data_IF_517468939488
#
_entry.id   IF_517468939488
#
_cell.length_a   1.000
_cell.length_b   1.000
_cell.length_c   1.000
_cell.angle_alpha   90.00
_cell.angle_beta   90.00
_cell.angle_gamma   90.00
#
_symmetry.space_group_name_H-M   'P 1'
#
loop_
_entity.id
_entity.type
_entity.pdbx_description
1 polymer ?
#
# COMPACT_ATOMS: atom_id res chain seq x y z
N UNK A 1 -35.98 -16.01 7.80
CA UNK A 1 -34.46 -15.07 7.63
C UNK A 1 -33.40 -15.84 6.60
N UNK A 2 -32.91 -14.98 6.02
CA UNK A 2 -31.51 -15.90 5.07
C UNK A 2 -30.39 -15.56 5.79
N UNK A 3 -29.51 -16.50 5.49
CA UNK A 3 -28.23 -16.62 6.69
C UNK A 3 -27.66 -16.33 5.51
N UNK A 4 -26.24 -15.62 6.22
CA UNK A 4 -25.27 -14.40 5.76
C UNK A 4 -24.49 -15.73 4.92
N UNK A 5 -23.90 -15.61 3.81
CA UNK A 5 -23.13 -16.55 2.99
C UNK A 5 -21.74 -16.86 4.00
N UNK A 6 -21.28 -17.99 3.62
CA UNK A 6 -19.88 -18.65 4.77
C UNK A 6 -19.33 -19.42 3.14
N UNK A 7 -18.27 -19.08 4.01
CA UNK A 7 -16.70 -19.52 3.04
C UNK A 7 -17.28 -21.00 3.74
N UNK A 8 -16.28 -22.04 2.89
CA UNK A 8 -16.49 -23.41 3.42
C UNK A 8 -15.24 -23.95 2.47
N UNK A 9 -14.53 -24.73 3.61
CA UNK A 9 -13.30 -25.24 3.22
C UNK A 9 -13.98 -26.85 3.13
N UNK A 10 -14.21 -27.46 2.00
CA UNK A 10 -14.71 -28.95 1.80
C UNK A 10 -13.60 -29.58 1.17
N UNK A 11 -13.54 -31.31 1.97
CA UNK A 11 -12.73 -32.24 1.89
C UNK A 11 -13.69 -33.37 1.37
N UNK A 12 -13.75 -34.04 -0.13
CA UNK A 12 -14.87 -34.91 -0.78
C UNK A 12 -13.81 -36.30 -1.39
N UNK A 13 -14.07 -36.94 -0.56
CA UNK A 13 -13.28 -38.53 -0.96
C UNK A 13 -14.66 -39.56 -1.11
N UNK A 14 -14.59 -40.07 -2.72
CA UNK A 14 -15.10 -40.98 -3.06
C UNK A 14 -14.45 -42.67 -2.12
N UNK A 15 -15.82 -43.33 -2.23
CA UNK A 15 -15.35 -44.70 -1.86
C UNK A 15 -15.88 -45.69 -3.02
N UNK A 16 -15.54 -46.79 -3.66
CA UNK A 16 -15.38 -47.49 -4.35
C UNK A 16 -16.10 -48.67 -3.69
N UNK A 17 -16.62 -49.97 -4.35
CA UNK A 17 -16.77 -50.95 -4.30
C UNK A 17 -15.33 -52.15 -5.06
N UNK A 18 -15.96 -53.21 -4.37
CA UNK A 18 -14.75 -54.35 -5.26
C UNK A 18 -14.76 -54.07 -6.16
N UNK A 19 -15.58 -54.39 -6.91
CA UNK A 19 -15.96 -54.20 -8.95
C UNK A 19 -15.27 -52.70 -9.17
N UNK A 20 -14.81 -51.62 -8.12
CA UNK A 20 -14.23 -50.15 -9.13
C UNK A 20 -15.32 -49.13 -9.20
N UNK A 21 -16.36 -49.60 -8.62
CA UNK A 21 -17.66 -49.21 -8.80
C UNK A 21 -18.11 -47.36 -7.83
N UNK A 22 -18.42 -46.49 -8.01
CA UNK A 22 -18.57 -45.79 -6.97
C UNK A 22 -19.44 -46.58 -6.03
N UNK A 23 -19.38 -46.38 -4.82
CA UNK A 23 -19.75 -47.22 -3.90
C UNK A 23 -20.65 -45.01 -2.63
N UNK A 24 -19.65 -44.86 -2.63
CA UNK A 24 -20.05 -43.62 -1.52
C UNK A 24 -19.28 -42.49 -2.07
N UNK A 25 -19.56 -41.52 -1.05
CA UNK A 25 -18.65 -40.25 -1.64
C UNK A 25 -18.76 -39.28 0.03
N UNK A 26 -17.99 -39.01 0.94
CA UNK A 26 -17.66 -38.67 2.06
C UNK A 26 -17.37 -36.98 1.92
N UNK A 27 -18.37 -36.38 2.71
CA UNK A 27 -17.53 -34.99 2.79
C UNK A 27 -17.40 -34.18 3.93
N UNK A 28 -16.39 -33.43 4.58
CA UNK A 28 -16.03 -32.86 5.57
C UNK A 28 -16.02 -31.65 4.97
N UNK A 29 -16.58 -30.70 5.79
CA UNK A 29 -16.88 -29.13 5.29
C UNK A 29 -16.62 -28.57 6.70
N UNK A 30 -15.25 -27.37 6.52
CA UNK A 30 -15.10 -26.86 7.88
C UNK A 30 -15.65 -25.48 7.37
N UNK A 31 -16.34 -24.28 8.00
CA UNK A 31 -16.20 -22.96 8.16
C UNK A 31 -14.87 -22.34 7.90
N UNK A 32 -14.34 -21.31 6.87
CA UNK A 32 -13.61 -20.76 6.93
C UNK A 32 -13.75 -19.19 6.60
N UNK A 33 -14.91 -19.09 7.45
CA UNK A 33 -15.57 -17.35 7.12
C UNK A 33 -14.35 -16.42 8.18
N UNK A 34 -14.35 -16.99 9.08
CA UNK A 34 -13.16 -16.03 9.63
C UNK A 34 -12.07 -15.76 9.36
N UNK A 35 -11.57 -16.92 8.80
CA UNK A 35 -9.37 -16.97 7.96
C UNK A 35 -9.77 -16.26 6.56
N UNK A 36 -10.92 -16.48 6.06
CA UNK A 36 -10.82 -15.83 4.58
C UNK A 36 -11.30 -14.27 5.39
N UNK A 37 -11.98 -13.67 5.56
CA UNK A 37 -12.13 -12.39 6.02
C UNK A 37 -10.76 -12.18 6.82
N UNK A 38 -9.65 -12.59 7.66
CA UNK A 38 -8.64 -12.15 8.07
C UNK A 38 -6.85 -12.40 7.04
N UNK A 39 -7.42 -13.02 6.10
CA UNK A 39 -6.37 -13.27 5.12
C UNK A 39 -6.73 -11.87 4.27
N UNK A 40 -8.13 -11.49 4.15
CA UNK A 40 -8.60 -10.31 3.03
C UNK A 40 -8.04 -8.83 3.82
N UNK A 41 -8.45 -8.82 4.98
CA UNK A 41 -8.00 -7.94 6.09
C UNK A 41 -6.39 -7.79 5.88
N UNK A 42 -5.69 -8.65 6.14
CA UNK A 42 -4.34 -8.73 5.84
C UNK A 42 -3.79 -8.51 4.71
N UNK A 43 -4.35 -8.64 3.62
CA UNK A 43 -3.83 -8.40 1.87
C UNK A 43 -3.88 -6.85 2.04
N UNK A 44 -5.34 -6.31 2.65
CA UNK A 44 -5.44 -5.03 2.03
C UNK A 44 -4.79 -4.10 2.86
N UNK A 45 -4.42 -4.45 4.18
CA UNK A 45 -2.80 -3.73 5.02
C UNK A 45 -1.95 -4.43 4.34
N UNK A 46 -1.21 -5.03 3.89
CA UNK A 46 -0.12 -5.24 3.14
C UNK A 46 0.09 -4.06 1.57
N UNK A 47 -1.17 -4.00 1.24
CA UNK A 47 -1.63 -3.38 -0.31
C UNK A 47 -1.21 -1.92 0.24
N UNK A 48 -1.41 -1.37 1.89
CA UNK A 48 -1.85 0.17 2.28
C UNK A 48 -0.21 0.10 2.84
N UNK A 49 0.57 -0.38 3.22
CA UNK A 49 2.17 -0.17 3.52
C UNK A 49 3.28 -0.37 2.33
N UNK A 50 2.33 -0.61 1.05
CA UNK A 50 3.45 -0.48 -0.40
C UNK A 50 3.13 0.54 -0.87
N UNK A 51 1.72 0.95 -0.62
CA UNK A 51 1.47 2.40 -1.63
C UNK A 51 2.32 3.38 -0.63
N UNK A 52 2.48 3.65 0.66
CA UNK A 52 3.22 4.46 1.99
C UNK A 52 4.23 4.86 1.47
N UNK A 53 5.27 2.91 1.18
CA UNK A 53 6.18 2.73 0.69
C UNK A 53 6.68 3.91 -0.39
N UNK A 54 5.79 3.67 -1.40
CA UNK A 54 5.85 3.97 -2.50
C UNK A 54 5.96 5.85 -2.58
N UNK A 55 4.86 6.07 -1.84
CA UNK A 55 4.91 7.76 -1.92
C UNK A 55 6.32 8.30 -1.04
N UNK A 56 6.78 7.34 0.14
CA UNK A 56 8.09 7.94 0.79
C UNK A 56 9.65 7.92 0.11
N UNK A 57 9.26 6.73 -0.66
CA UNK A 57 10.59 6.87 -1.95
C UNK A 57 10.39 7.49 -2.98
N UNK A 58 9.71 7.97 -3.84
CA UNK A 58 9.33 8.18 -4.89
C UNK A 58 8.72 9.91 -4.96
N UNK A 59 7.83 9.68 -3.92
CA UNK A 59 7.23 11.55 -4.30
C UNK A 59 8.30 12.60 -3.21
N UNK A 60 8.63 11.91 -1.73
CA UNK A 60 9.04 12.69 -0.38
C UNK A 60 10.62 12.55 -1.35
N UNK A 61 11.17 11.99 -1.02
CA UNK A 61 12.67 11.84 -1.85
C UNK A 61 13.19 12.84 -3.13
N UNK A 62 12.13 12.89 -4.06
CA UNK A 62 12.51 13.51 -5.23
C UNK A 62 12.83 15.36 -4.86
N UNK A 63 11.77 15.97 -4.00
CA UNK A 63 12.29 16.85 -3.94
C UNK A 63 12.85 17.29 -2.68
N UNK A 64 13.13 16.12 -1.99
CA UNK A 64 14.43 16.59 -0.83
C UNK A 64 15.87 16.45 -1.64
N UNK A 65 16.18 15.66 -2.50
CA UNK A 65 17.44 15.63 -3.18
C UNK A 65 17.37 17.00 -4.11
N UNK A 66 16.25 17.32 -4.70
CA UNK A 66 16.36 18.67 -5.46
C UNK A 66 16.73 19.96 -4.74
N UNK A 67 16.52 20.23 -3.33
CA UNK A 67 16.77 20.93 -2.15
C UNK A 67 18.48 20.77 -2.04
N UNK A 68 19.06 19.65 -1.28
CA UNK A 68 20.11 19.47 -1.83
C UNK A 68 20.99 19.83 -2.12
N UNK A 69 20.57 19.68 -3.17
CA UNK A 69 21.37 20.07 -4.69
C UNK A 69 21.22 21.59 -4.75
N UNK A 70 20.38 22.21 -4.32
CA UNK A 70 19.84 23.80 -4.98
C UNK A 70 20.93 24.08 -3.31
N UNK A 71 20.80 23.57 -1.89
CA UNK A 71 21.83 24.11 -1.03
C UNK A 71 23.37 24.26 -1.59
N UNK A 72 23.27 23.09 -2.04
CA UNK A 72 25.11 23.16 -2.62
C UNK A 72 25.60 23.99 -3.21
N UNK A 73 24.60 24.23 -4.79
CA UNK A 73 24.86 25.08 -5.85
C UNK A 73 24.84 27.21 -4.47
N UNK A 74 24.12 27.13 -3.29
CA UNK A 74 23.88 28.07 -2.77
C UNK A 74 25.80 28.06 -2.22
N UNK A 75 26.07 26.90 -1.62
CA UNK A 75 27.32 26.85 -1.03
C UNK A 75 28.65 27.06 -2.19
N UNK A 76 28.20 27.78 -3.22
CA UNK A 76 29.65 27.64 -4.39
C UNK A 76 30.18 28.97 -4.64
N UNK A 77 30.86 29.62 -4.70
CA UNK A 77 31.38 30.94 -4.92
C UNK A 77 30.91 31.70 -5.93
N UNK A 78 30.70 32.57 -6.61
CA UNK A 78 30.48 33.31 -7.53
C UNK A 78 29.43 33.44 -8.15
N UNK A 79 28.17 33.63 -6.93
CA UNK A 79 26.93 33.14 -7.31
C UNK A 79 25.93 34.58 -7.46
N UNK A 80 25.64 35.07 -8.55
CA UNK A 80 25.53 36.51 -8.57
C UNK A 80 23.83 36.60 -7.89
N UNK A 81 23.51 38.21 -7.97
CA UNK A 81 22.82 38.41 -6.68
C UNK A 81 21.07 37.58 -7.45
N UNK A 82 21.15 37.75 -8.46
CA UNK A 82 20.18 36.87 -9.48
C UNK A 82 19.84 35.62 -9.59
N UNK A 83 21.01 34.86 -9.99
CA UNK A 83 21.24 33.20 -9.51
C UNK A 83 20.78 32.96 -7.88
N UNK A 84 20.75 33.52 -6.86
CA UNK A 84 20.79 33.74 -5.47
C UNK A 84 19.12 33.62 -5.40
N UNK A 85 19.00 34.42 -5.60
CA UNK A 85 17.15 34.80 -5.88
C UNK A 85 16.70 33.70 -6.76
N UNK A 86 17.03 33.42 -7.66
CA UNK A 86 16.28 32.06 -8.62
C UNK A 86 16.46 31.10 -8.17
N UNK A 87 17.38 30.00 -7.39
CA UNK A 87 17.90 29.48 -6.33
C UNK A 87 17.03 29.16 -4.97
N UNK A 88 16.93 30.58 -4.09
CA UNK A 88 15.92 31.07 -3.27
C UNK A 88 14.51 30.37 -3.73
N UNK A 89 14.05 31.10 -4.69
CA UNK A 89 12.24 30.31 -5.44
C UNK A 89 12.15 29.52 -5.88
N UNK A 90 12.94 28.26 -6.45
CA UNK A 90 13.27 26.46 -7.01
C UNK A 90 13.01 26.18 -5.09
N UNK A 91 13.89 26.72 -4.53
CA UNK A 91 14.06 25.84 -3.00
C UNK A 91 12.46 26.04 -2.36
N UNK A 92 12.09 27.50 -2.37
CA UNK A 92 10.58 27.77 -2.11
C UNK A 92 9.64 26.60 -2.66
N UNK A 93 9.47 26.79 -4.22
CA UNK A 93 8.90 25.77 -4.94
C UNK A 93 9.13 24.12 -4.51
N UNK A 94 9.99 23.81 -4.55
CA UNK A 94 10.63 22.41 -3.92
C UNK A 94 9.69 22.28 -2.17
N UNK A 95 9.61 23.04 -1.47
CA UNK A 95 9.16 23.04 0.19
C UNK A 95 7.46 23.05 0.20
N UNK A 96 6.87 23.71 -0.85
CA UNK A 96 5.48 23.64 -1.08
C UNK A 96 5.59 22.35 -1.57
N UNK A 97 6.08 21.75 -2.34
CA UNK A 97 5.99 20.02 -3.43
C UNK A 97 5.82 19.15 -2.08
N UNK A 98 6.71 19.28 -1.16
CA UNK A 98 6.83 18.21 -0.35
C UNK A 98 5.79 18.49 0.89
N UNK A 99 5.79 19.55 0.97
CA UNK A 99 4.35 19.73 2.24
C UNK A 99 3.20 19.35 1.49
N UNK A 100 2.68 19.32 0.33
CA UNK A 100 2.04 18.87 -0.68
C UNK A 100 2.19 17.19 -0.78
N UNK A 101 3.02 16.93 -0.68
CA UNK A 101 3.42 15.46 -0.32
C UNK A 101 2.60 14.68 0.74
N UNK A 102 3.88 15.54 2.02
CA UNK A 102 2.82 15.35 3.37
C UNK A 102 1.64 15.30 3.37
N UNK A 103 1.13 16.18 2.82
CA UNK A 103 -0.14 16.24 3.64
C UNK A 103 -1.45 14.98 2.66
N UNK A 104 -1.27 14.43 1.37
CA UNK A 104 -1.35 13.77 0.76
C UNK A 104 -1.00 12.15 1.46
N UNK A 105 0.01 12.33 1.95
CA UNK A 105 0.17 10.70 2.91
C UNK A 105 -0.77 10.90 3.87
N UNK A 106 -0.60 11.75 4.74
CA UNK A 106 -1.46 11.59 5.94
C UNK A 106 -2.63 11.51 5.54
N UNK A 107 -3.34 12.54 4.26
CA UNK A 107 -4.47 11.88 4.04
C UNK A 107 -5.44 10.66 3.76
N UNK A 108 -3.80 10.08 2.85
CA UNK A 108 -4.16 8.84 2.71
C UNK A 108 -4.49 7.65 3.89
N UNK A 109 -3.16 7.70 4.93
CA UNK A 109 -2.81 6.97 5.88
C UNK A 109 -4.58 6.73 6.94
N UNK A 110 -5.27 8.81 6.60
CA UNK A 110 -6.25 8.94 8.20
C UNK A 110 -7.82 7.97 7.23
N UNK A 111 -7.82 8.18 5.64
CA UNK A 111 -9.34 7.29 5.23
C UNK A 111 -9.19 5.93 5.10
N UNK A 112 -7.62 5.79 5.76
CA UNK A 112 -7.43 3.82 5.60
C UNK A 112 -7.68 3.57 7.35
N UNK A 113 -7.61 4.13 8.25
CA UNK A 113 -7.89 4.39 9.68
C UNK A 113 -9.32 4.17 10.16
N UNK A 114 -10.19 4.74 9.21
CA UNK A 114 -11.60 5.34 9.51
C UNK A 114 -12.29 4.07 8.78
N UNK A 115 -11.60 3.30 8.03
CA UNK A 115 -12.39 2.17 7.07
C UNK A 115 -12.58 1.15 7.73
#
# INVERSE_FOLDING_TARGET
>A
MEGAPVWVYGRLRAIFDQRGSLAEVITIGRDVTALKNAEEERSLYIEDLEQIAFMTSHKIRGPIATMMGLVELLRMNGCEPGERNMIFENLKSCIVNLDRCSRQMSAFIHQRQVG
#
